data_IF_952825989052
#
_entry.id   IF_952825989052
#
_cell.length_a   1.000
_cell.length_b   1.000
_cell.length_c   1.000
_cell.angle_alpha   90.00
_cell.angle_beta   90.00
_cell.angle_gamma   90.00
#
_symmetry.space_group_name_H-M   'P 1'
#
loop_
_entity.id
_entity.type
_entity.pdbx_description
1 polymer ?
#
# COMPACT_ATOMS: atom_id res chain seq x y z
N UNK A 1 5.23 -10.67 14.78
CA UNK A 1 5.16 -9.82 13.89
C UNK A 1 4.12 -8.84 13.53
N UNK A 2 4.73 -7.50 13.97
CA UNK A 2 4.27 -6.36 13.77
C UNK A 2 4.08 -5.89 12.30
N UNK A 3 3.24 -4.90 11.67
CA UNK A 3 2.77 -4.56 10.78
C UNK A 3 4.33 -3.89 10.00
N UNK A 4 4.87 -3.13 10.83
CA UNK A 4 6.43 -3.08 10.84
C UNK A 4 7.33 -3.86 9.86
N UNK A 5 7.67 -4.69 10.88
CA UNK A 5 8.61 -5.78 10.56
C UNK A 5 8.40 -6.71 8.92
N UNK A 6 6.76 -6.45 8.94
CA UNK A 6 5.86 -7.03 7.88
C UNK A 6 6.52 -5.95 6.82
N UNK A 7 6.31 -4.56 6.90
CA UNK A 7 6.55 -3.98 5.68
C UNK A 7 8.51 -3.81 5.36
N UNK A 8 8.89 -4.16 6.34
CA UNK A 8 10.78 -4.23 5.85
C UNK A 8 10.59 -5.43 5.24
N UNK A 9 10.54 -6.46 5.33
CA UNK A 9 10.43 -7.67 4.78
C UNK A 9 10.01 -7.82 3.38
N UNK A 10 8.88 -6.65 3.25
CA UNK A 10 8.11 -7.06 2.14
C UNK A 10 9.22 -5.42 1.38
N UNK A 11 9.67 -4.67 1.81
CA UNK A 11 10.82 -4.22 0.60
C UNK A 11 11.68 -4.75 0.40
N UNK A 12 12.15 -5.36 1.83
CA UNK A 12 13.41 -6.16 0.89
C UNK A 12 13.45 -7.35 0.07
N UNK A 13 12.14 -7.50 0.17
CA UNK A 13 11.60 -8.94 -1.50
C UNK A 13 11.38 -7.72 -2.72
N UNK A 14 10.37 -6.87 -2.35
CA UNK A 14 10.58 -5.89 -3.47
C UNK A 14 11.34 -5.56 -4.75
N UNK A 15 12.64 -5.39 -4.25
CA UNK A 15 13.70 -5.23 -4.99
C UNK A 15 13.99 -6.47 -5.89
N UNK A 16 13.40 -7.39 -5.57
CA UNK A 16 13.85 -8.83 -6.69
C UNK A 16 12.51 -8.88 -7.72
N UNK A 17 11.71 -7.98 -7.90
CA UNK A 17 10.53 -8.05 -8.52
C UNK A 17 10.81 -6.47 -9.09
N UNK A 18 11.16 -6.54 -10.67
CA UNK A 18 11.52 -5.44 -11.26
C UNK A 18 10.05 -4.25 -11.47
N UNK A 19 8.83 -5.25 -11.35
CA UNK A 19 8.31 -4.44 -11.33
C UNK A 19 6.98 -3.72 -10.75
N UNK A 20 7.39 -3.82 -9.22
CA UNK A 20 7.16 -3.43 -8.25
C UNK A 20 7.48 -2.02 -7.52
N UNK A 21 8.87 -1.99 -8.32
CA UNK A 21 9.61 -0.61 -7.59
C UNK A 21 9.61 0.68 -8.33
N UNK A 22 8.29 0.75 -9.80
CA UNK A 22 8.34 1.94 -10.43
C UNK A 22 7.43 2.92 -9.55
N UNK A 23 7.57 4.05 -9.47
CA UNK A 23 6.48 5.75 -9.08
C UNK A 23 5.07 5.25 -9.03
N UNK A 24 5.18 4.70 -10.79
CA UNK A 24 4.03 4.13 -11.03
C UNK A 24 3.25 3.11 -10.91
N UNK A 25 3.96 2.28 -10.34
CA UNK A 25 3.52 0.97 -9.83
C UNK A 25 3.37 0.85 -8.24
N UNK A 26 3.66 1.89 -7.78
CA UNK A 26 3.57 2.13 -6.37
C UNK A 26 2.47 2.78 -6.18
N UNK A 27 1.89 3.70 -7.12
CA UNK A 27 0.89 4.66 -7.21
C UNK A 27 -0.75 3.66 -7.34
N UNK A 28 -0.03 2.61 -8.55
CA UNK A 28 -1.19 1.48 -8.59
C UNK A 28 -1.76 0.73 -7.57
N UNK A 29 -0.53 -0.06 -6.48
CA UNK A 29 -0.48 -0.68 -5.45
C UNK A 29 -1.37 -0.04 -4.57
N UNK A 30 -1.91 1.45 -4.14
CA UNK A 30 -2.30 1.87 -3.36
C UNK A 30 -3.76 2.16 -3.89
N UNK A 31 -4.04 2.38 -4.79
CA UNK A 31 -5.57 2.42 -5.57
C UNK A 31 -6.25 0.91 -5.42
N UNK A 32 -5.29 -0.52 -6.00
CA UNK A 32 -5.97 -1.71 -5.80
C UNK A 32 -5.90 -1.96 -4.68
N UNK A 33 -5.35 -1.41 -3.41
CA UNK A 33 -5.21 -1.50 -2.01
C UNK A 33 -6.18 -0.95 -1.50
N UNK A 34 -6.50 0.16 -1.59
CA UNK A 34 -7.81 1.36 -1.36
C UNK A 34 -9.46 0.53 -2.26
N UNK A 35 -9.09 -0.04 -3.28
CA UNK A 35 -10.63 -0.26 -4.01
C UNK A 35 -10.92 -1.40 -3.40
N UNK A 36 -9.96 -2.42 -3.01
CA UNK A 36 -10.35 -3.79 -2.14
C UNK A 36 -10.78 -3.62 -0.64
N UNK A 37 -10.86 -2.64 -0.10
CA UNK A 37 -11.00 -2.27 1.00
C UNK A 37 -12.26 -2.28 1.32
N UNK A 38 -13.40 -2.81 1.99
CA UNK A 38 -14.34 -2.64 3.25
C UNK A 38 -15.17 -1.46 2.79
N UNK A 39 -16.46 -1.21 2.55
CA UNK A 39 -16.48 0.07 2.78
C UNK A 39 -16.57 1.26 4.13
N UNK A 40 -17.00 0.21 4.99
CA UNK A 40 -16.72 0.65 6.49
C UNK A 40 -15.42 1.39 6.66
N UNK A 41 -14.39 0.69 6.14
CA UNK A 41 -12.67 1.12 6.13
C UNK A 41 -12.16 2.00 5.55
N UNK A 42 -12.74 2.15 4.24
CA UNK A 42 -12.99 3.03 3.30
C UNK A 42 -13.60 4.44 3.62
N UNK A 43 -14.51 4.25 4.20
CA UNK A 43 -15.38 5.62 4.87
C UNK A 43 -14.52 5.92 5.90
N UNK A 44 -13.54 5.14 6.74
CA UNK A 44 -12.54 5.68 7.89
C UNK A 44 -11.42 6.62 7.26
N UNK A 45 -10.76 5.50 6.36
CA UNK A 45 -9.34 6.50 5.75
C UNK A 45 -10.14 7.65 4.69
N UNK A 46 -11.52 7.61 4.17
CA UNK A 46 -11.17 8.48 3.23
C UNK A 46 -11.56 9.79 4.10
N UNK A 47 -12.18 9.75 5.24
CA UNK A 47 -12.10 11.07 6.60
C UNK A 47 -10.51 11.37 6.87
N UNK A 48 -9.45 10.64 6.59
CA UNK A 48 -8.35 10.64 7.34
C UNK A 48 -7.05 11.42 6.30
N UNK A 49 -8.00 11.88 5.02
CA UNK A 49 -7.11 12.82 4.08
C UNK A 49 -5.54 11.91 4.21
N UNK A 50 -5.32 11.09 3.48
CA UNK A 50 -3.85 10.53 3.51
C UNK A 50 -3.55 11.16 2.22
N UNK A 51 -2.95 12.67 2.39
CA UNK A 51 -2.58 13.78 1.68
C UNK A 51 -2.38 15.21 2.22
N UNK A 52 -0.95 14.66 2.97
CA UNK A 52 0.42 15.30 2.83
C UNK A 52 1.34 14.56 1.97
#
# INVERSE_FOLDING_TARGET
MTVAEYATKFESLSVFSPYYNTPEAEYDKCVKFESGLRPEVKHLIGFSEIRD
#
